data_IF_327479894134
#
_entry.id   IF_327479894134
#
_cell.length_a   1.000
_cell.length_b   1.000
_cell.length_c   1.000
_cell.angle_alpha   90.00
_cell.angle_beta   90.00
_cell.angle_gamma   90.00
#
_symmetry.space_group_name_H-M   'P 1'
#
loop_
_entity.id
_entity.type
_entity.pdbx_description
1 polymer ?
#
# COMPACT_ATOMS: atom_id res chain seq x y z
N UNK A 1 31.26 -18.20 18.96
CA UNK A 1 29.99 -17.87 18.29
C UNK A 1 29.68 -16.57 18.34
N UNK A 2 29.86 -15.80 17.31
CA UNK A 2 30.10 -14.18 17.27
C UNK A 2 27.84 -14.30 17.05
N UNK A 3 27.28 -13.22 18.01
CA UNK A 3 25.84 -13.13 18.04
C UNK A 3 25.43 -12.37 17.14
N UNK A 4 24.34 -13.28 16.82
CA UNK A 4 23.21 -12.23 15.97
C UNK A 4 22.73 -10.84 16.22
N UNK A 5 23.02 -10.10 15.38
CA UNK A 5 22.99 -8.94 15.27
C UNK A 5 21.10 -8.39 15.05
N UNK A 6 20.35 -8.11 16.00
CA UNK A 6 18.61 -8.15 15.63
C UNK A 6 18.58 -6.65 14.05
N UNK A 7 18.21 -7.54 13.08
CA UNK A 7 18.04 -6.59 12.24
C UNK A 7 17.39 -5.19 12.53
N UNK A 8 17.74 -4.41 11.67
CA UNK A 8 17.50 -2.49 12.54
C UNK A 8 15.72 -2.54 11.55
N UNK A 9 15.16 -2.21 12.20
CA UNK A 9 13.54 -1.40 11.95
C UNK A 9 14.13 -0.03 10.99
N UNK A 10 13.88 -0.49 9.94
CA UNK A 10 13.68 1.37 9.25
C UNK A 10 12.90 2.01 9.74
N UNK A 11 13.64 3.07 10.92
CA UNK A 11 13.13 3.98 11.80
C UNK A 11 13.09 5.47 10.97
N UNK A 12 11.74 5.97 11.53
CA UNK A 12 11.66 7.52 11.51
C UNK A 12 12.51 8.27 13.22
N UNK A 13 14.08 7.95 12.83
CA UNK A 13 14.50 8.16 14.08
C UNK A 13 14.57 9.89 13.53
N UNK A 14 14.46 10.87 14.16
CA UNK A 14 15.21 12.27 14.37
C UNK A 14 16.11 12.37 14.40
N UNK A 15 17.08 12.97 14.22
CA UNK A 15 18.38 13.18 14.64
C UNK A 15 18.90 13.70 15.65
N UNK A 16 19.50 13.27 16.49
CA UNK A 16 19.92 13.88 18.18
C UNK A 16 19.28 13.05 19.00
N UNK A 17 18.13 12.13 18.46
CA UNK A 17 17.26 11.49 19.35
C UNK A 17 18.24 10.64 19.66
N UNK A 18 18.28 9.38 20.70
CA UNK A 18 18.44 8.29 21.17
C UNK A 18 17.82 6.73 21.45
N UNK A 19 16.67 6.91 21.65
CA UNK A 19 15.62 5.79 21.86
C UNK A 19 15.45 4.76 20.68
N UNK A 20 14.47 3.53 20.90
CA UNK A 20 14.49 2.70 19.57
C UNK A 20 12.99 3.09 19.24
N UNK A 21 12.99 2.87 17.83
CA UNK A 21 11.58 3.03 16.99
C UNK A 21 10.72 2.39 17.04
N UNK A 22 9.68 2.92 16.92
CA UNK A 22 7.88 3.01 16.08
C UNK A 22 7.40 4.28 15.96
N UNK A 23 7.58 3.87 14.79
CA UNK A 23 6.34 4.90 14.13
C UNK A 23 4.76 3.76 13.71
N UNK A 24 4.38 3.97 12.60
CA UNK A 24 3.25 3.03 12.06
C UNK A 24 3.82 2.29 11.28
N UNK A 25 5.48 1.62 11.81
CA UNK A 25 6.52 1.24 11.27
C UNK A 25 6.77 -0.08 11.86
N UNK A 26 5.77 -0.34 12.80
CA UNK A 26 5.71 -2.14 12.92
C UNK A 26 5.08 -2.97 12.58
N UNK A 27 5.14 -3.32 11.55
CA UNK A 27 4.94 -4.51 11.19
C UNK A 27 3.90 -5.32 9.82
N UNK A 28 4.38 -6.24 8.94
CA UNK A 28 3.41 -6.72 8.18
C UNK A 28 2.54 -6.06 7.05
N UNK A 29 3.44 -6.02 5.81
CA UNK A 29 3.20 -5.26 5.01
C UNK A 29 2.52 -6.14 3.78
N UNK A 30 2.36 -6.17 2.30
CA UNK A 30 1.58 -6.68 1.69
C UNK A 30 2.85 -7.30 0.35
N UNK A 31 3.33 -8.46 0.23
CA UNK A 31 4.73 -8.36 -0.55
C UNK A 31 4.04 -7.99 -2.40
N UNK A 32 3.07 -7.46 -2.64
CA UNK A 32 2.83 -7.24 -3.84
C UNK A 32 2.74 -5.61 -4.20
N UNK A 33 3.45 -4.81 -3.67
CA UNK A 33 3.96 -3.10 -4.57
C UNK A 33 4.03 -3.83 -5.70
N UNK A 34 3.44 -4.73 -6.62
CA UNK A 34 3.30 -4.93 -8.00
C UNK A 34 2.80 -4.10 -8.74
N UNK A 35 3.46 -2.96 -9.51
CA UNK A 35 2.98 -1.85 -10.35
C UNK A 35 1.85 -2.61 -10.98
N UNK A 36 0.30 -2.58 -10.77
CA UNK A 36 -0.07 -3.49 -11.80
C UNK A 36 -0.54 -2.50 -13.05
N UNK A 37 0.77 -2.46 -14.21
CA UNK A 37 0.18 -2.24 -15.39
C UNK A 37 -0.99 -3.35 -16.01
N UNK A 38 -2.15 -2.99 -16.66
CA UNK A 38 -3.00 -3.70 -16.89
C UNK A 38 -2.68 -4.18 -18.03
N UNK A 39 -2.02 -5.80 -18.18
CA UNK A 39 -2.45 -6.63 -19.33
C UNK A 39 -2.13 -7.93 -18.65
N UNK A 40 -2.90 -8.89 -18.62
CA UNK A 40 -3.03 -10.05 -18.75
C UNK A 40 -3.43 -10.85 -17.16
N UNK A 41 -4.43 -10.34 -16.58
CA UNK A 41 -5.73 -11.48 -15.59
C UNK A 41 -6.35 -12.52 -16.64
N UNK A 42 -5.59 -13.83 -16.46
CA UNK A 42 -5.99 -15.14 -16.76
C UNK A 42 -7.03 -15.34 -15.39
N UNK A 43 -8.47 -15.64 -15.25
CA UNK A 43 -8.61 -16.49 -14.88
C UNK A 43 -9.03 -17.67 -14.11
N UNK A 44 -7.98 -18.44 -13.23
CA UNK A 44 -8.08 -19.49 -12.79
C UNK A 44 -9.52 -19.49 -12.03
N UNK A 45 -10.55 -20.20 -12.43
CA UNK A 45 -11.69 -20.30 -11.79
C UNK A 45 -11.74 -22.13 -11.15
N UNK A 46 -11.58 -22.38 -10.51
CA UNK A 46 -11.86 -24.31 -10.41
C UNK A 46 -13.19 -24.77 -9.42
N UNK A 47 -14.52 -24.80 -10.43
CA UNK A 47 -15.69 -25.19 -9.79
C UNK A 47 -15.61 -26.80 -9.73
N UNK A 48 -15.66 -27.47 -8.90
CA UNK A 48 -16.21 -29.29 -8.54
C UNK A 48 -16.57 -28.61 -7.00
N UNK A 49 -17.34 -28.96 -6.37
CA UNK A 49 -18.37 -29.87 -6.59
C UNK A 49 -18.48 -30.55 -5.13
N UNK A 50 -19.71 -30.85 -4.36
CA UNK A 50 -19.91 -30.77 -3.32
C UNK A 50 -20.22 -31.99 -2.61
N UNK A 51 -19.46 -32.50 -1.37
CA UNK A 51 -20.50 -33.56 -0.80
C UNK A 51 -20.25 -33.29 0.96
N UNK A 52 -21.10 -32.87 2.02
CA UNK A 52 -20.43 -33.42 2.81
C UNK A 52 -20.81 -35.05 3.38
N UNK A 53 -19.49 -35.66 4.23
CA UNK A 53 -19.84 -36.83 5.01
C UNK A 53 -18.54 -36.72 6.06
N UNK A 54 -19.07 -37.02 7.16
CA UNK A 54 -19.13 -37.93 8.16
C UNK A 54 -17.83 -37.95 8.93
N UNK A 55 -17.97 -37.53 9.93
CA UNK A 55 -17.19 -37.86 11.39
C UNK A 55 -16.34 -38.96 11.20
N UNK A 56 -15.04 -39.48 11.38
CA UNK A 56 -14.24 -40.59 12.58
C UNK A 56 -13.41 -40.21 13.10
N UNK A 57 -13.38 -40.11 14.54
CA UNK A 57 -12.47 -40.32 15.41
C UNK A 57 -11.29 -41.64 15.36
N UNK A 58 -9.98 -41.53 15.04
CA UNK A 58 -9.20 -42.28 15.68
C UNK A 58 -7.97 -41.73 16.12
N UNK A 59 -8.06 -42.31 17.56
CA UNK A 59 -6.61 -42.11 17.93
C UNK A 59 -5.71 -43.69 17.71
N UNK A 60 -4.48 -43.51 17.81
CA UNK A 60 -3.71 -44.28 17.94
C UNK A 60 -2.23 -43.39 17.56
N UNK A 61 -0.98 -43.49 18.49
CA UNK A 61 -0.21 -43.69 19.16
C UNK A 61 0.77 -44.65 18.05
N UNK A 62 2.14 -44.33 17.99
CA UNK A 62 3.61 -44.75 18.03
C UNK A 62 4.13 -45.31 17.11
N UNK A 63 5.32 -44.77 17.15
CA UNK A 63 6.72 -45.48 16.71
C UNK A 63 6.84 -45.81 15.42
N UNK A 64 8.28 -45.81 14.92
CA UNK A 64 9.02 -46.04 14.20
C UNK A 64 10.16 -45.49 13.61
N UNK A 65 11.60 -45.35 14.38
CA UNK A 65 12.54 -44.65 13.33
C UNK A 65 13.09 -46.50 12.62
N UNK A 66 13.54 -46.25 11.64
CA UNK A 66 14.94 -45.53 11.45
C UNK A 66 14.51 -45.74 9.61
N UNK A 67 16.26 -45.42 9.12
CA UNK A 67 16.42 -44.71 7.54
C UNK A 67 16.90 -45.65 6.27
N UNK A 68 16.82 -45.00 4.82
CA UNK A 68 17.98 -45.27 4.22
C UNK A 68 17.41 -43.99 3.50
N UNK A 69 18.28 -43.02 3.11
CA UNK A 69 19.79 -43.21 2.33
C UNK A 69 19.53 -43.03 0.61
N UNK A 70 19.92 -42.16 -0.09
CA UNK A 70 20.80 -42.20 -1.77
C UNK A 70 19.34 -41.64 -2.69
N UNK A 71 19.53 -40.76 -3.37
CA UNK A 71 19.51 -40.14 -4.14
C UNK A 71 19.79 -38.77 -4.76
N UNK A 72 21.32 -38.60 -4.84
CA UNK A 72 21.75 -37.36 -5.86
C UNK A 72 21.90 -37.61 -7.10
N UNK A 73 22.07 -36.69 -8.25
CA UNK A 73 22.14 -36.44 -9.60
C UNK A 73 21.25 -36.90 -10.27
N UNK A 74 20.95 -35.72 -11.60
CA UNK A 74 21.01 -35.41 -12.52
C UNK A 74 19.92 -34.36 -13.11
N UNK A 75 20.53 -32.97 -13.69
CA UNK A 75 19.63 -32.46 -14.34
C UNK A 75 20.00 -31.08 -14.80
N UNK A 76 21.33 -30.72 -14.97
CA UNK A 76 21.73 -29.79 -15.84
C UNK A 76 22.37 -30.09 -17.38
N UNK A 77 22.15 -29.14 -18.38
CA UNK A 77 22.55 -29.77 -19.67
C UNK A 77 21.10 -29.99 -20.61
N UNK A 78 20.37 -28.43 -20.96
CA UNK A 78 20.29 -28.61 -22.79
C UNK A 78 19.29 -27.43 -22.87
N UNK A 79 19.86 -26.45 -23.28
CA UNK A 79 20.01 -25.05 -23.87
C UNK A 79 20.79 -24.97 -25.16
N UNK A 80 20.38 -25.79 -26.20
CA UNK A 80 20.94 -24.99 -27.75
C UNK A 80 19.88 -25.95 -28.65
N UNK A 81 18.72 -25.01 -28.95
CA UNK A 81 18.04 -25.64 -30.63
C UNK A 81 17.31 -24.64 -31.22
N UNK A 82 18.55 -23.57 -32.07
CA UNK A 82 17.96 -22.54 -32.81
C UNK A 82 19.14 -22.71 -33.62
N UNK A 83 18.13 -22.44 -35.28
CA UNK A 83 18.60 -22.61 -37.22
C UNK A 83 19.41 -24.11 -37.00
N UNK A 84 18.90 -24.92 -38.03
CA UNK A 84 18.68 -24.59 -39.65
C UNK A 84 17.56 -25.38 -40.04
N UNK A 85 16.80 -25.70 -41.33
CA UNK A 85 16.65 -25.73 -42.55
C UNK A 85 16.08 -24.82 -43.28
N UNK A 86 16.45 -23.89 -43.71
CA UNK A 86 16.08 -23.26 -45.30
C UNK A 86 16.64 -24.44 -46.24
N UNK A 87 16.14 -24.30 -47.44
CA UNK A 87 16.38 -24.24 -49.16
C UNK A 87 16.09 -26.04 -49.11
N UNK A 88 15.16 -26.34 -49.89
CA UNK A 88 14.99 -26.89 -51.65
C UNK A 88 13.15 -26.98 -51.48
N UNK A 89 12.81 -26.31 -52.68
CA UNK A 89 11.77 -26.75 -53.32
C UNK A 89 10.51 -25.67 -53.84
N UNK A 90 11.18 -25.28 -55.28
CA UNK A 90 9.78 -24.57 -56.32
C UNK A 90 9.56 -23.49 -55.73
N UNK A 91 9.36 -22.53 -57.06
CA UNK A 91 9.64 -22.49 -58.02
C UNK A 91 8.37 -21.80 -58.88
N UNK A 92 8.37 -21.09 -59.12
CA UNK A 92 6.60 -19.97 -59.73
C UNK A 92 7.16 -18.56 -60.01
N UNK A 93 7.38 -18.28 -61.04
CA UNK A 93 7.43 -16.76 -61.74
C UNK A 93 6.01 -16.40 -61.57
N UNK A 94 5.76 -15.00 -61.49
CA UNK A 94 4.99 -14.23 -62.09
C UNK A 94 4.54 -12.60 -61.50
N UNK A 95 5.63 -11.60 -62.14
CA UNK A 95 5.50 -10.01 -62.09
C UNK A 95 3.98 -9.85 -62.15
N UNK A 96 3.46 -9.00 -61.72
CA UNK A 96 2.62 -7.94 -61.91
C UNK A 96 2.93 -6.35 -61.11
N UNK A 97 3.15 -5.74 -61.96
CA UNK A 97 3.15 -4.22 -61.42
C UNK A 97 2.37 -3.69 -60.86
N UNK A 98 1.10 -3.01 -59.97
CA UNK A 98 -0.04 -2.69 -59.28
C UNK A 98 -0.04 -2.32 -58.75
N UNK A 99 0.46 -0.85 -58.50
CA UNK A 99 0.21 0.48 -57.27
C UNK A 99 -1.61 0.68 -57.69
N UNK A 100 -2.20 0.47 -56.91
CA UNK A 100 -3.47 1.66 -56.37
C UNK A 100 -4.02 1.63 -55.07
N UNK A 101 -4.62 2.47 -54.94
CA UNK A 101 -4.91 2.74 -53.65
C UNK A 101 -6.73 1.91 -53.44
N UNK A 102 -7.32 1.12 -52.75
CA UNK A 102 -8.54 1.45 -52.60
C UNK A 102 -9.04 1.55 -50.93
N UNK A 103 -9.36 2.73 -50.83
CA UNK A 103 -10.07 3.29 -49.61
C UNK A 103 -11.42 1.97 -49.31
N UNK A 104 -11.43 1.02 -48.40
CA UNK A 104 -12.92 0.76 -47.51
C UNK A 104 -13.22 0.91 -46.49
N UNK A 105 -13.87 1.83 -46.41
CA UNK A 105 -14.11 2.25 -44.85
C UNK A 105 -15.53 1.04 -44.33
N UNK A 106 -15.63 0.56 -43.18
CA UNK A 106 -16.78 0.39 -42.53
C UNK A 106 -16.49 -1.35 -41.81
N UNK A 107 -16.27 -1.40 -40.78
CA UNK A 107 -16.81 -2.73 -39.85
C UNK A 107 -16.63 -1.79 -38.87
N UNK A 108 -18.24 -1.09 -38.24
CA UNK A 108 -18.57 -1.48 -36.61
C UNK A 108 -18.67 -2.38 -36.01
N UNK A 109 -17.32 -2.89 -35.79
CA UNK A 109 -18.12 -4.06 -34.20
C UNK A 109 -18.42 -3.85 -32.99
N UNK A 110 -19.73 -2.57 -32.81
CA UNK A 110 -19.71 -3.04 -31.46
C UNK A 110 -19.26 -4.05 -30.72
N UNK A 111 -18.19 -3.74 -30.11
CA UNK A 111 -18.39 -4.67 -29.16
C UNK A 111 -18.68 -4.91 -27.82
N UNK A 112 -19.26 -5.14 -27.01
CA UNK A 112 -19.11 -4.75 -25.49
C UNK A 112 -18.18 -4.62 -25.05
N UNK A 113 -17.99 -3.78 -24.74
CA UNK A 113 -16.84 -3.60 -23.18
C UNK A 113 -17.45 -3.52 -22.01
N UNK A 114 -16.74 -4.55 -21.17
CA UNK A 114 -17.28 -4.74 -20.39
C UNK A 114 -16.45 -3.95 -19.55
N UNK A 115 -17.50 -2.65 -18.85
CA UNK A 115 -17.08 -1.80 -18.17
C UNK A 115 -16.83 -2.34 -16.68
N UNK A 116 -15.21 -2.09 -17.13
CA UNK A 116 -14.12 -2.51 -16.04
C UNK A 116 -14.20 -1.43 -15.37
N UNK A 117 -15.55 -0.85 -14.27
CA UNK A 117 -15.13 0.17 -13.25
C UNK A 117 -13.40 -0.44 -12.40
N UNK A 118 -12.48 0.77 -12.69
CA UNK A 118 -11.39 0.77 -11.88
C UNK A 118 -11.74 0.56 -10.42
N UNK A 119 -11.77 -0.54 -10.16
CA UNK A 119 -12.05 -1.09 -8.47
C UNK A 119 -11.11 -0.04 -7.72
N UNK A 120 -11.41 1.31 -7.32
CA UNK A 120 -10.39 1.95 -6.53
C UNK A 120 -9.77 1.57 -5.06
N UNK A 121 -8.74 1.07 -5.17
CA UNK A 121 -8.34 0.21 -4.04
C UNK A 121 -8.83 0.83 -2.87
N UNK A 122 -9.49 1.69 -2.48
CA UNK A 122 -10.46 2.45 -1.46
C UNK A 122 -11.90 1.40 -0.99
N UNK A 123 -12.48 1.05 -2.35
CA UNK A 123 -13.49 -0.01 -1.88
C UNK A 123 -13.16 -0.85 -1.15
N UNK A 124 -12.15 -1.65 -0.73
CA UNK A 124 -11.93 -2.68 0.26
C UNK A 124 -11.90 -2.06 1.74
N UNK A 125 -11.40 -0.90 1.74
CA UNK A 125 -11.69 -0.34 3.13
C UNK A 125 -13.03 0.21 3.09
N UNK A 126 -13.76 0.98 2.58
CA UNK A 126 -15.39 1.19 2.75
C UNK A 126 -16.20 0.21 2.97
N UNK A 127 -15.67 -1.38 2.20
CA UNK A 127 -15.94 -2.74 2.47
C UNK A 127 -16.13 -2.88 4.32
N UNK A 128 -14.58 -3.33 4.08
CA UNK A 128 -14.33 -3.39 5.57
C UNK A 128 -14.81 -2.35 6.52
N UNK A 129 -15.06 -1.44 6.47
CA UNK A 129 -15.54 -0.54 7.67
C UNK A 129 -17.23 -0.51 7.75
N UNK A 130 -17.80 -1.23 6.37
CA UNK A 130 -19.38 -1.32 6.17
C UNK A 130 -19.49 -2.77 7.56
N UNK A 131 -18.61 -3.47 6.80
CA UNK A 131 -18.74 -5.32 7.69
C UNK A 131 -18.19 -5.01 9.03
N UNK A 132 -17.11 -4.10 9.44
CA UNK A 132 -16.54 -4.39 11.00
C UNK A 132 -16.68 -2.90 11.89
N UNK A 133 -16.96 -2.14 11.07
CA UNK A 133 -17.53 -0.61 11.62
C UNK A 133 -15.80 0.09 11.88
N UNK A 134 -15.87 1.36 12.66
CA UNK A 134 -14.63 2.07 12.68
C UNK A 134 -13.83 2.35 14.37
N UNK A 135 -12.67 1.64 14.11
CA UNK A 135 -12.52 1.61 15.81
C UNK A 135 -12.66 2.24 16.96
N UNK A 136 -13.02 1.78 18.31
CA UNK A 136 -13.44 3.17 19.40
C UNK A 136 -12.13 4.29 19.15
N UNK A 137 -12.53 5.29 19.98
CA UNK A 137 -11.67 6.25 20.12
C UNK A 137 -11.06 6.88 18.62
N UNK A 138 -11.59 6.91 17.59
CA UNK A 138 -11.52 7.54 16.40
C UNK A 138 -12.47 8.65 15.93
N UNK A 139 -13.06 9.03 17.09
CA UNK A 139 -14.26 10.57 16.71
C UNK A 139 -13.84 11.80 16.94
N UNK A 140 -12.34 12.21 16.90
CA UNK A 140 -11.94 13.16 16.77
C UNK A 140 -12.11 14.34 16.39
N UNK A 141 -12.16 13.79 15.01
CA UNK A 141 -12.10 14.59 13.80
C UNK A 141 -12.62 13.37 12.63
N UNK A 142 -12.56 14.05 11.20
CA UNK A 142 -13.27 13.20 10.14
C UNK A 142 -11.83 13.80 8.69
N UNK A 143 -11.37 13.07 8.05
CA UNK A 143 -10.79 13.35 7.38
C UNK A 143 -11.00 12.49 5.58
N UNK A 144 -11.32 13.56 4.81
CA UNK A 144 -11.81 13.09 3.26
C UNK A 144 -10.57 13.19 2.46
N UNK A 145 -10.56 13.01 1.39
CA UNK A 145 -9.79 12.96 0.02
C UNK A 145 -10.50 12.32 -0.90
N UNK A 146 -11.87 13.25 -1.29
CA UNK A 146 -12.93 12.67 -2.21
C UNK A 146 -12.32 12.30 -3.63
N UNK A 147 -10.95 12.58 -4.40
CA UNK A 147 -10.03 12.33 -5.25
C UNK A 147 -10.04 11.11 -5.08
N UNK A 148 -9.50 10.59 -4.17
CA UNK A 148 -9.03 9.34 -3.58
C UNK A 148 -10.18 8.11 -3.18
N UNK A 149 -11.94 9.01 -2.58
CA UNK A 149 -12.75 8.05 -2.27
C UNK A 149 -12.34 8.07 -0.50
N UNK A 150 -11.32 8.29 -0.43
CA UNK A 150 -11.32 8.43 1.47
C UNK A 150 -12.10 9.14 2.30
N UNK A 151 -12.72 8.31 3.07
CA UNK A 151 -13.68 8.64 3.91
C UNK A 151 -13.45 8.21 5.50
N UNK A 152 -12.81 8.98 6.67
CA UNK A 152 -11.58 8.10 7.27
C UNK A 152 -12.24 8.35 8.82
N UNK A 153 -12.59 7.68 9.82
CA UNK A 153 -12.68 8.83 11.41
C UNK A 153 -10.74 8.85 11.44
N UNK A 154 -10.83 10.06 12.57
CA UNK A 154 -9.27 10.50 12.89
C UNK A 154 -9.31 10.02 14.50
N UNK A 155 -8.51 9.66 15.33
CA UNK A 155 -8.03 9.40 16.16
C UNK A 155 -7.16 10.58 16.91
N UNK A 156 -7.58 10.94 17.76
CA UNK A 156 -6.11 11.90 18.70
C UNK A 156 -5.04 11.16 19.37
N UNK A 157 -3.81 10.95 18.72
CA UNK A 157 -2.15 10.32 19.43
C UNK A 157 -1.30 11.00 19.74
N UNK A 158 -1.20 11.30 21.51
CA UNK A 158 -0.46 11.85 21.97
C UNK A 158 0.95 11.14 22.20
N UNK A 159 1.75 11.88 21.15
CA UNK A 159 3.10 10.98 20.90
C UNK A 159 4.12 11.32 22.25
N UNK A 160 4.02 10.40 23.55
CA UNK A 160 5.04 10.09 24.41
C UNK A 160 6.61 9.84 24.33
N UNK A 161 7.55 10.51 24.10
CA UNK A 161 8.98 10.35 23.88
C UNK A 161 9.10 10.41 22.47
N UNK A 162 9.10 9.29 21.87
CA UNK A 162 9.68 8.96 20.30
C UNK A 162 9.11 8.01 19.30
N UNK A 163 7.84 6.77 20.07
CA UNK A 163 7.28 6.43 19.25
C UNK A 163 5.98 7.13 18.82
N UNK A 164 6.05 7.24 17.68
CA UNK A 164 4.69 7.58 17.08
C UNK A 164 3.47 6.02 16.88
N UNK A 165 2.76 6.47 17.85
CA UNK A 165 2.07 5.77 17.66
C UNK A 165 0.99 5.02 16.56
N UNK A 166 0.88 4.37 16.13
CA UNK A 166 0.34 3.11 14.74
C UNK A 166 -1.05 3.92 15.26
N UNK A 167 -1.96 4.01 13.88
CA UNK A 167 -3.11 3.44 13.79
C UNK A 167 -3.69 2.10 13.64
N UNK A 168 -4.76 2.08 14.03
CA UNK A 168 -5.72 0.35 15.00
C UNK A 168 -5.83 -0.49 13.64
N UNK A 169 -6.26 0.30 12.59
CA UNK A 169 -6.52 -0.35 11.34
C UNK A 169 -6.61 -0.15 10.32
N UNK A 170 -6.93 -0.45 9.26
CA UNK A 170 -6.99 -0.25 7.81
C UNK A 170 -7.77 0.95 7.27
N UNK A 171 -8.42 1.81 8.26
CA UNK A 171 -9.69 2.75 8.02
C UNK A 171 -9.40 3.44 8.78
N UNK A 172 -8.75 3.37 9.62
CA UNK A 172 -8.46 5.13 10.55
C UNK A 172 -7.30 5.55 10.35
N UNK A 173 -7.16 6.95 10.81
CA UNK A 173 -6.19 7.87 10.73
C UNK A 173 -5.41 8.51 11.62
N UNK A 174 -4.14 8.60 12.01
CA UNK A 174 -4.28 9.04 13.66
C UNK A 174 -3.69 10.53 13.27
N UNK A 175 -4.20 11.59 13.66
CA UNK A 175 -3.29 13.19 14.14
C UNK A 175 -2.93 13.20 15.21
N UNK A 176 -1.35 13.59 15.05
CA UNK A 176 -0.39 13.12 16.01
C UNK A 176 -0.43 14.68 16.93
N UNK A 177 -0.70 14.58 18.15
CA UNK A 177 0.12 15.56 19.15
C UNK A 177 1.37 15.25 19.22
N UNK A 178 1.67 16.34 18.93
CA UNK A 178 3.69 16.17 19.00
C UNK A 178 4.00 17.37 19.82
N UNK A 179 2.92 17.93 21.14
CA UNK A 179 3.49 18.93 21.82
C UNK A 179 4.68 18.63 22.89
N UNK A 180 5.15 17.11 22.99
CA UNK A 180 6.22 16.90 23.41
C UNK A 180 8.19 17.29 22.43
N UNK A 181 7.37 17.47 21.55
CA UNK A 181 8.52 18.20 20.56
C UNK A 181 8.58 19.30 20.00
N UNK A 182 9.22 20.28 20.48
CA UNK A 182 8.87 21.94 20.73
C UNK A 182 9.61 22.61 19.14
N UNK A 183 8.16 23.23 18.59
CA UNK A 183 8.60 23.55 16.91
C UNK A 183 8.11 22.63 16.07
N UNK A 184 7.46 21.49 16.43
CA UNK A 184 6.52 20.95 15.85
C UNK A 184 5.00 20.53 16.18
N UNK A 185 4.55 20.03 14.78
CA UNK A 185 2.95 19.62 14.41
C UNK A 185 1.89 20.73 15.11
N UNK A 186 1.05 20.57 15.22
CA UNK A 186 -0.26 21.61 15.44
C UNK A 186 -1.26 21.12 15.55
N UNK A 187 -2.69 22.01 15.62
CA UNK A 187 -3.98 21.22 15.01
C UNK A 187 -4.52 22.01 14.07
N UNK A 188 -5.44 21.19 13.24
CA UNK A 188 -5.74 22.00 11.85
C UNK A 188 -6.78 22.94 12.47
N UNK A 189 -6.48 24.21 11.59
CA UNK A 189 -7.02 25.38 11.60
C UNK A 189 -6.37 26.46 12.48
N UNK A 190 -5.39 26.42 13.13
CA UNK A 190 -4.49 26.93 14.25
C UNK A 190 -3.67 27.40 13.47
N UNK A 191 -3.06 27.70 12.11
CA UNK A 191 -2.36 28.51 11.65
C UNK A 191 -1.01 27.79 12.11
N UNK A 192 -1.05 26.69 12.19
CA UNK A 192 0.22 25.43 12.40
C UNK A 192 0.09 24.54 11.33
N UNK A 193 0.92 23.20 11.11
CA UNK A 193 0.69 22.21 10.63
C UNK A 193 0.55 20.82 11.71
N UNK A 194 -0.96 20.58 11.46
CA UNK A 194 -1.23 19.02 11.67
C UNK A 194 -1.09 18.11 10.74
N UNK A 195 -0.22 17.14 11.78
CA UNK A 195 0.32 15.83 11.10
C UNK A 195 -0.76 14.68 11.31
N UNK A 196 -0.63 13.75 10.41
CA UNK A 196 -2.19 13.16 10.20
C UNK A 196 -1.36 11.76 9.06
N UNK A 197 -0.95 10.95 10.21
CA UNK A 197 -0.52 9.05 9.76
C UNK A 197 -1.60 8.08 9.33
N UNK A 198 -1.44 7.17 8.35
CA UNK A 198 -2.20 6.30 8.43
C UNK A 198 -1.45 4.82 7.57
N UNK A 199 -2.17 3.60 7.68
CA UNK A 199 -1.46 3.09 6.86
C UNK A 199 -1.54 2.68 6.04
N UNK A 200 -0.62 2.31 4.99
CA UNK A 200 -0.62 2.61 3.03
C UNK A 200 -1.52 0.89 2.89
N UNK A 201 -1.14 0.32 3.51
CA UNK A 201 -1.70 -1.38 3.39
C UNK A 201 -1.68 -1.59 4.39
N UNK A 202 -2.06 -3.25 4.77
CA UNK A 202 -1.64 -4.14 6.11
C UNK A 202 -2.36 -5.88 5.70
N UNK A 203 -0.98 -6.21 6.13
CA UNK A 203 -1.56 -8.32 6.81
C UNK A 203 -1.30 -8.54 7.70
N UNK A 204 -2.32 -8.52 8.67
CA UNK A 204 -2.57 -8.67 10.24
C UNK A 204 -3.73 -8.81 10.77
N UNK A 205 -4.11 -9.39 11.71
CA UNK A 205 -5.30 -9.30 12.93
C UNK A 205 -5.48 -8.23 13.08
N UNK A 206 -6.75 -7.99 13.32
CA UNK A 206 -7.66 -6.37 13.21
C UNK A 206 -8.30 -6.99 14.55
N UNK A 207 -7.97 -6.29 15.81
CA UNK A 207 -7.75 -6.14 16.98
C UNK A 207 -9.71 -5.89 17.40
N UNK A 208 -9.34 -4.69 17.05
CA UNK A 208 -11.13 -4.32 17.48
C UNK A 208 -12.15 -5.33 16.13
N UNK A 209 -12.11 -5.40 14.91
CA UNK A 209 -12.84 -6.42 14.78
C UNK A 209 -12.76 -8.04 14.84
N UNK A 210 -11.57 -8.52 15.20
CA UNK A 210 -11.39 -10.02 15.19
C UNK A 210 -11.61 -10.80 13.94
N UNK A 211 -10.78 -10.23 12.96
CA UNK A 211 -10.64 -10.53 11.87
C UNK A 211 -9.40 -10.67 11.16
N UNK A 212 -8.66 -11.20 10.49
CA UNK A 212 -7.62 -10.88 9.89
C UNK A 212 -7.90 -9.72 8.66
N UNK A 213 -6.82 -9.26 8.10
CA UNK A 213 -7.06 -8.02 7.42
C UNK A 213 -5.99 -8.30 6.13
N UNK A 214 -6.62 -8.26 4.78
CA UNK A 214 -5.04 -8.32 4.13
C UNK A 214 -5.29 -7.14 2.67
N UNK A 215 -4.80 -6.54 2.61
CA UNK A 215 -4.91 -5.31 1.12
C UNK A 215 -4.78 -4.11 1.34
N UNK A 216 -4.97 -3.15 0.94
CA UNK A 216 -5.20 -1.85 1.40
C UNK A 216 -5.08 -0.80 2.03
N UNK A 217 -5.10 0.28 2.43
CA UNK A 217 -5.11 0.99 3.85
C UNK A 217 -5.80 2.33 2.94
N UNK A 218 -6.48 3.04 4.59
CA UNK A 218 -6.61 4.15 3.87
C UNK A 218 -5.72 5.32 3.09
N UNK A 219 -4.71 5.27 3.35
CA UNK A 219 -3.38 6.03 2.47
C UNK A 219 -2.92 5.15 2.08
N UNK A 220 -3.00 4.25 1.34
CA UNK A 220 -2.99 3.28 -0.24
C UNK A 220 -2.59 4.14 -1.68
N UNK A 221 -3.19 5.12 -1.68
CA UNK A 221 -2.96 5.82 -2.94
C UNK A 221 -2.68 7.58 -2.76
N UNK A 222 -1.85 7.76 -1.50
CA UNK A 222 -2.12 9.33 -1.15
C UNK A 222 -0.81 9.95 -2.00
N UNK A 223 0.27 9.12 -2.77
CA UNK A 223 1.24 9.07 -3.53
C UNK A 223 0.47 9.63 -4.76
N UNK A 224 -0.62 9.55 -5.24
CA UNK A 224 -1.36 10.17 -6.19
C UNK A 224 -1.88 11.34 -6.19
N UNK A 225 -1.57 11.71 -4.86
CA UNK A 225 -2.29 13.34 -4.95
C UNK A 225 -1.36 14.33 -5.70
N UNK A 226 -2.12 15.63 -6.54
CA UNK A 226 -1.40 16.04 -7.22
C UNK A 226 -1.74 17.73 -6.29
N UNK A 227 -0.93 18.52 -6.96
CA UNK A 227 -1.48 20.46 -6.80
C UNK A 227 -2.31 20.67 -7.05
N UNK A 228 -3.47 20.77 -5.83
CA UNK A 228 -4.65 21.59 -5.95
C UNK A 228 -5.46 20.41 -5.60
N UNK A 229 -5.73 19.00 -5.43
CA UNK A 229 -6.45 17.87 -4.61
C UNK A 229 -6.90 18.48 -3.37
N UNK A 230 -7.80 18.02 -3.32
CA UNK A 230 -8.55 18.74 -1.98
C UNK A 230 -8.76 17.40 -0.79
N UNK A 231 -8.10 18.17 0.56
CA UNK A 231 -8.52 16.97 1.89
C UNK A 231 -9.13 18.00 2.71
N UNK A 232 -10.28 17.06 2.66
CA UNK A 232 -11.04 18.06 4.28
C UNK A 232 -11.27 17.31 5.58
N UNK A 233 -11.09 18.18 6.84
CA UNK A 233 -10.93 17.54 8.11
C UNK A 233 -12.26 18.62 8.57
N UNK A 234 -13.10 17.65 8.84
CA UNK A 234 -13.28 17.53 9.85
C UNK A 234 -13.65 17.64 10.95
N UNK A 235 -13.20 18.99 12.07
CA UNK A 235 -12.95 19.25 13.05
C UNK A 235 -13.26 20.27 13.77
N UNK A 236 -13.32 20.03 15.57
CA UNK A 236 -14.20 20.85 16.36
C UNK A 236 -15.42 21.25 15.31
N UNK A 237 -16.20 21.15 14.98
CA UNK A 237 -17.31 21.30 14.17
C UNK A 237 -17.85 21.69 12.95
N UNK A 238 -16.63 22.05 12.81
CA UNK A 238 -16.40 22.65 11.08
C UNK A 238 -15.69 21.90 9.99
N UNK A 239 -15.20 22.29 8.91
CA UNK A 239 -15.38 21.47 8.11
C UNK A 239 -14.02 22.41 7.73
N UNK A 240 -13.03 22.03 7.06
CA UNK A 240 -11.60 22.63 6.92
C UNK A 240 -11.05 22.39 5.78
N UNK A 241 -11.02 22.93 4.85
CA UNK A 241 -10.59 22.75 2.86
C UNK A 241 -9.11 23.13 2.99
N UNK A 242 -8.00 22.22 2.60
CA UNK A 242 -7.36 21.76 2.24
C UNK A 242 -6.81 21.39 0.99
N UNK A 243 -6.17 22.85 -0.01
CA UNK A 243 -4.95 22.10 -1.40
C UNK A 243 -4.10 21.69 -0.94
N UNK A 244 -3.54 20.54 -1.50
CA UNK A 244 -2.62 19.89 -1.73
C UNK A 244 -1.24 20.52 -2.30
N UNK A 245 -0.62 20.95 -2.23
CA UNK A 245 0.51 21.60 -2.58
C UNK A 245 1.77 20.72 -3.02
N UNK A 246 2.20 20.00 -2.43
CA UNK A 246 3.33 18.75 -3.09
C UNK A 246 3.05 17.52 -2.81
N UNK A 247 3.77 16.44 -3.14
CA UNK A 247 3.53 15.25 -2.60
C UNK A 247 5.30 14.98 -2.98
N UNK A 248 5.65 14.41 -2.24
CA UNK A 248 7.15 13.46 -2.45
C UNK A 248 7.25 12.24 -1.50
N UNK A 249 8.14 11.62 -2.03
CA UNK A 249 8.83 9.87 -1.74
C UNK A 249 10.27 10.04 -0.99
N UNK A 250 10.02 10.15 0.58
CA UNK A 250 11.40 10.19 0.85
C UNK A 250 11.88 9.12 1.61
N UNK A 251 13.40 8.77 1.48
CA UNK A 251 13.73 7.76 2.13
C UNK A 251 13.33 7.29 3.16
N UNK A 252 13.30 6.08 3.75
CA UNK A 252 13.19 6.00 5.32
C UNK A 252 14.02 5.53 5.93
N UNK A 253 15.16 6.77 6.04
CA UNK A 253 16.80 6.56 7.06
C UNK A 253 16.74 7.13 8.14
N UNK A 254 17.97 6.69 8.95
CA UNK A 254 18.42 7.25 10.06
C UNK A 254 18.79 9.05 10.06
N UNK A 255 19.13 9.25 8.46
CA UNK A 255 19.53 10.18 7.95
C UNK A 255 18.45 11.41 7.77
N UNK A 256 17.18 10.64 7.81
CA UNK A 256 16.19 11.68 7.57
C UNK A 256 16.07 12.54 8.06
N UNK A 257 15.60 14.14 7.69
CA UNK A 257 15.50 15.36 8.93
C UNK A 257 13.82 15.13 8.82
N UNK A 258 13.29 14.67 9.54
CA UNK A 258 11.94 14.87 9.61
C UNK A 258 11.21 16.04 10.40
N UNK A 259 12.09 16.83 10.77
CA UNK A 259 11.90 18.02 11.53
C UNK A 259 11.04 19.44 10.49
N UNK A 260 12.09 19.14 9.04
CA UNK A 260 11.90 19.99 8.02
C UNK A 260 10.19 19.87 7.52
N UNK A 261 9.63 18.41 7.54
CA UNK A 261 8.45 18.10 7.16
C UNK A 261 7.43 18.55 8.21
N UNK A 262 7.86 17.77 9.61
CA UNK A 262 6.75 18.27 10.70
C UNK A 262 6.97 19.52 11.28
N UNK A 263 7.67 20.22 10.60
CA UNK A 263 7.91 21.65 11.42
C UNK A 263 6.26 22.45 11.80
N UNK A 264 6.16 23.02 12.62
CA UNK A 264 4.78 23.83 13.23
C UNK A 264 4.70 25.57 12.57
N UNK A 265 6.09 25.96 12.39
CA UNK A 265 6.38 27.25 11.31
C UNK A 265 5.69 27.14 10.20
N UNK A 266 4.54 27.15 9.45
CA UNK A 266 4.78 27.39 8.17
C UNK A 266 3.83 28.84 8.27
N UNK A 267 3.88 29.48 6.65
CA UNK A 267 3.26 30.82 6.20
C UNK A 267 1.83 30.77 6.29
N UNK A 268 1.04 29.36 6.18
CA UNK A 268 -0.59 29.40 5.88
C UNK A 268 -0.63 28.08 7.25
N UNK A 269 -1.80 27.87 7.68
CA UNK A 269 -2.85 26.88 8.15
C UNK A 269 -2.50 25.67 7.23
N UNK A 270 -1.63 24.54 7.81
CA UNK A 270 -1.62 23.57 6.88
C UNK A 270 -1.50 22.05 7.66
N UNK A 271 -1.55 21.45 6.69
CA UNK A 271 -1.47 19.46 6.76
C UNK A 271 -0.15 18.83 6.58
N UNK A 272 0.06 18.03 6.84
CA UNK A 272 0.97 16.97 6.79
C UNK A 272 0.24 15.71 6.77
N UNK A 273 -0.07 14.62 5.21
CA UNK A 273 -0.49 13.46 5.79
C UNK A 273 1.12 12.58 5.79
N UNK A 274 1.25 11.56 6.05
CA UNK A 274 2.23 10.67 5.64
C UNK A 274 1.90 9.30 5.99
N UNK A 275 2.78 8.43 4.95
CA UNK A 275 2.21 7.06 5.04
C UNK A 275 3.84 6.41 5.09
N UNK A 276 3.91 5.19 4.64
CA UNK A 276 5.16 3.90 4.10
C UNK A 276 4.74 3.95 2.73
N UNK A 277 5.97 4.39 2.03
CA UNK A 277 6.13 4.30 0.23
C UNK A 277 7.02 3.37 0.01
N UNK A 278 7.18 3.09 -1.43
CA UNK A 278 8.33 2.49 -1.89
C UNK A 278 8.05 0.95 -1.83
N UNK A 279 9.40 0.67 -1.90
CA UNK A 279 9.90 -1.08 -2.22
C UNK A 279 9.69 -1.66 -0.72
N UNK A 280 8.63 -3.08 -0.27
CA UNK A 280 8.39 -3.37 0.97
C UNK A 280 9.95 -4.18 1.39
N UNK A 281 11.07 -4.13 2.01
CA UNK A 281 12.01 -4.72 2.63
C UNK A 281 11.44 -6.36 3.32
N UNK A 282 11.58 -7.37 3.07
CA UNK A 282 11.23 -8.76 4.12
C UNK A 282 12.31 -8.98 5.11
N UNK A 283 13.56 -8.69 4.63
CA UNK A 283 14.52 -8.97 5.99
C UNK A 283 14.43 -8.20 6.74
N UNK A 284 14.30 -6.56 6.78
CA UNK A 284 14.03 -5.65 7.77
C UNK A 284 12.52 -5.21 8.14
N UNK A 285 11.45 -6.53 7.07
CA UNK A 285 10.00 -5.83 7.48
C UNK A 285 9.68 -4.13 7.40
N UNK A 286 9.97 -3.81 6.73
CA UNK A 286 10.25 -2.16 6.51
C UNK A 286 9.70 -1.54 5.12
N UNK A 287 9.00 -0.53 4.70
CA UNK A 287 9.42 -0.17 3.38
C UNK A 287 10.47 1.32 3.16
N UNK A 288 10.99 0.97 2.39
CA UNK A 288 12.11 1.76 1.97
C UNK A 288 12.01 3.30 2.12
N UNK A 289 11.08 3.61 2.07
CA UNK A 289 10.24 4.98 1.26
C UNK A 289 9.76 5.51 2.94
N UNK A 290 8.92 6.81 2.57
CA UNK A 290 7.68 7.36 3.17
C UNK A 290 6.91 8.28 2.00
N UNK A 291 5.94 8.46 2.12
CA UNK A 291 5.18 9.12 1.08
C UNK A 291 4.49 10.17 2.08
N UNK A 292 4.98 11.60 1.93
CA UNK A 292 4.73 12.88 2.26
C UNK A 292 3.42 13.68 1.70
N UNK A 293 2.64 14.29 1.71
CA UNK A 293 1.55 14.98 1.24
C UNK A 293 1.85 16.30 2.27
N UNK A 294 1.89 17.89 1.46
CA UNK A 294 1.46 18.79 1.89
C UNK A 294 0.43 19.51 1.39
N UNK A 295 -0.77 19.79 1.87
CA UNK A 295 -1.88 20.64 1.75
C UNK A 295 -1.63 22.07 2.54
N UNK A 296 -2.25 22.97 1.52
CA UNK A 296 -2.60 24.23 2.85
C UNK A 296 -3.87 24.85 2.89
N UNK A 297 -4.01 25.77 4.33
CA UNK A 297 -5.45 26.01 4.12
C UNK A 297 -6.63 26.73 3.04
N UNK A 298 -7.43 26.36 1.91
CA UNK A 298 -8.12 27.56 1.40
C UNK A 298 -8.95 27.99 2.35
N UNK A 299 -8.91 29.58 1.70
CA UNK A 299 -9.74 30.89 1.93
C UNK A 299 -11.42 30.63 2.12
#
# INVERSE_FOLDING_TARGET
MPGRRQPRSASCRMPGWTGSPAGPCAYHAHPDHIRFTPSNAEPLYDQRGGEEVGQRVFDSTDSRRVPLMVFSLIGAVALAAVVVIVILGGGGDLGFRGNNNDTVAGQTASGLVPDATEVIPQDSVADFTRDYGEPPGTDYARLRIPVLGVDAPVGLWTVDGSIMPEPYGPVDVALYDLATWPGLGGMPGQGSNAIFGAHVDMNRDIAYAGTHYRGPAVFWAIDQLGAGDIVEVDFAGETLRYGVVWTEEVEASDATDWRQYWTSSVPVDSITLFTCGGEFDFESHAYSHRVVVRAERLP
#
